data_IF_871961778262
#
_entry.id   IF_871961778262
#
_cell.length_a   1.000
_cell.length_b   1.000
_cell.length_c   1.000
_cell.angle_alpha   90.00
_cell.angle_beta   90.00
_cell.angle_gamma   90.00
#
_symmetry.space_group_name_H-M   'P 1'
#
loop_
_entity.id
_entity.type
_entity.pdbx_description
1 polymer ?
#
# COMPACT_ATOMS: atom_id res chain seq x y z
N UNK A 1 -8.59 -13.70 -3.26
CA UNK A 1 -8.42 -12.48 -3.74
C UNK A 1 -6.88 -12.11 -4.14
N UNK A 2 -6.78 -11.20 -4.95
CA UNK A 2 -5.46 -10.55 -5.19
C UNK A 2 -5.01 -9.75 -4.09
N UNK A 3 -3.78 -9.49 -4.21
CA UNK A 3 -2.95 -9.28 -3.04
C UNK A 3 -3.45 -7.37 -2.87
N UNK A 4 -3.99 -6.70 -4.05
CA UNK A 4 -4.52 -5.04 -3.85
C UNK A 4 -6.19 -5.61 -3.51
N UNK A 5 -6.74 -6.73 -3.38
CA UNK A 5 -8.27 -6.70 -2.89
C UNK A 5 -7.41 -7.21 -1.70
N UNK A 6 -6.61 -7.68 -1.05
CA UNK A 6 -6.30 -8.16 0.21
C UNK A 6 -6.27 -6.98 1.21
N UNK A 7 -5.56 -5.92 0.50
CA UNK A 7 -4.85 -4.81 1.10
C UNK A 7 -6.31 -3.78 0.95
N UNK A 8 -6.85 -3.61 0.01
CA UNK A 8 -8.29 -2.70 0.15
C UNK A 8 -9.08 -3.57 0.75
N UNK A 9 -9.33 -4.51 1.56
CA UNK A 9 -10.14 -5.24 2.40
C UNK A 9 -9.91 -4.59 3.35
N UNK A 10 -8.39 -4.67 4.04
CA UNK A 10 -7.45 -4.28 5.10
C UNK A 10 -7.82 -2.92 5.25
N UNK A 11 -7.88 -1.91 4.04
CA UNK A 11 -8.30 -0.61 4.39
C UNK A 11 -9.22 -0.18 5.03
N UNK A 12 -10.54 -0.71 4.76
CA UNK A 12 -12.20 -0.97 5.55
C UNK A 12 -12.16 -1.48 6.74
N UNK A 13 -11.39 -2.58 7.06
CA UNK A 13 -11.55 -3.05 8.02
C UNK A 13 -10.74 -2.22 9.38
N UNK A 14 -9.60 -1.31 8.74
CA UNK A 14 -8.84 -0.06 9.70
C UNK A 14 -10.06 1.29 10.07
N UNK A 15 -10.94 1.35 8.75
CA UNK A 15 -12.03 2.44 9.11
C UNK A 15 -12.84 1.82 10.10
N UNK A 16 -12.93 0.67 9.49
CA UNK A 16 -14.41 -0.26 10.74
C UNK A 16 -13.53 -0.23 12.14
N UNK A 17 -12.24 -0.60 12.62
CA UNK A 17 -11.93 -0.98 13.74
C UNK A 17 -11.40 0.52 14.38
N UNK A 18 -11.22 1.64 14.07
CA UNK A 18 -10.64 2.75 14.28
C UNK A 18 -11.52 4.56 13.99
N UNK A 19 -12.39 4.05 13.49
CA UNK A 19 -13.80 4.90 12.92
C UNK A 19 -12.92 6.00 12.32
N UNK A 20 -11.44 6.05 11.29
CA UNK A 20 -10.43 6.84 10.97
C UNK A 20 -10.42 6.16 9.91
N UNK A 21 -10.16 7.25 8.69
CA UNK A 21 -9.41 6.92 7.47
C UNK A 21 -7.83 6.83 7.32
N UNK A 22 -7.62 6.13 7.33
CA UNK A 22 -5.73 5.90 7.22
C UNK A 22 -5.22 6.67 6.07
N UNK A 23 -4.09 7.33 6.05
CA UNK A 23 -3.64 8.18 4.87
C UNK A 23 -2.43 7.72 4.30
N UNK A 24 -1.99 6.80 4.89
CA UNK A 24 -0.68 6.01 4.13
C UNK A 24 -0.67 4.45 4.86
N UNK A 25 -0.04 3.26 3.32
CA UNK A 25 0.04 1.99 3.25
C UNK A 25 1.59 1.62 3.71
N UNK A 26 2.06 1.35 4.61
CA UNK A 26 3.73 0.62 4.69
C UNK A 26 3.65 -0.62 4.60
N UNK A 27 4.36 -1.06 3.08
CA UNK A 27 4.55 -2.18 2.87
C UNK A 27 5.88 -3.21 3.14
N UNK A 28 6.04 -4.27 2.78
CA UNK A 28 7.09 -4.68 2.80
C UNK A 28 7.93 -4.73 1.53
N UNK A 29 9.33 -4.62 1.27
CA UNK A 29 9.80 -4.93 -0.25
C UNK A 29 9.24 -5.80 -0.98
N UNK A 30 9.27 -7.03 -0.45
CA UNK A 30 8.84 -8.56 -1.65
C UNK A 30 7.22 -7.65 -2.00
N UNK A 31 6.20 -7.42 -0.84
CA UNK A 31 5.02 -6.51 -1.09
C UNK A 31 4.74 -5.58 -2.41
N UNK A 32 5.70 -4.77 -2.23
CA UNK A 32 6.02 -3.48 -3.29
C UNK A 32 6.34 -4.12 -4.15
N UNK A 33 7.41 -4.65 -4.76
CA UNK A 33 7.65 -5.35 -6.12
C UNK A 33 6.65 -6.42 -6.40
N UNK A 34 5.90 -6.73 -5.84
CA UNK A 34 4.57 -7.96 -5.94
C UNK A 34 3.28 -6.69 -6.65
N UNK A 35 3.04 -5.42 -5.92
CA UNK A 35 2.17 -4.54 -6.33
C UNK A 35 2.50 -3.90 -7.72
N UNK A 36 3.62 -3.77 -7.92
CA UNK A 36 4.23 -2.83 -9.05
C UNK A 36 4.11 -4.26 -10.18
N UNK A 37 3.95 -5.15 -10.50
CA UNK A 37 4.00 -6.69 -11.30
C UNK A 37 2.20 -6.60 -11.37
N UNK A 38 1.64 -5.66 -10.49
CA UNK A 38 0.13 -6.75 -10.92
C UNK A 38 -0.55 -5.00 -10.86
N UNK A 39 -1.67 -5.37 -12.51
CA UNK A 39 -2.62 -4.83 -13.32
C UNK A 39 -3.63 -3.99 -12.54
N UNK A 40 -3.75 -3.09 -11.60
CA UNK A 40 -4.59 -3.00 -10.54
C UNK A 40 -5.08 -1.78 -10.48
N UNK A 41 -6.28 -1.01 -10.63
CA UNK A 41 -7.14 0.09 -10.86
C UNK A 41 -6.90 0.60 -9.58
N UNK A 42 -6.51 -0.14 -8.22
CA UNK A 42 -6.43 0.60 -7.21
C UNK A 42 -4.98 1.06 -6.96
N UNK A 43 -3.63 0.91 -7.78
CA UNK A 43 -2.44 1.29 -7.73
C UNK A 43 -1.83 2.18 -9.03
N UNK A 44 -1.51 3.43 -8.42
CA UNK A 44 -1.14 4.18 -9.52
C UNK A 44 0.60 3.70 -9.22
N UNK A 45 1.11 4.15 -10.52
CA UNK A 45 3.01 4.63 -10.07
C UNK A 45 3.30 6.23 -11.16
N UNK A 46 4.29 6.03 -10.47
CA UNK A 46 4.60 7.16 -10.81
C UNK A 46 5.88 7.93 -10.85
N UNK A 47 6.60 7.46 -12.25
CA UNK A 47 8.63 6.85 -11.98
C UNK A 47 8.43 8.69 -11.51
N UNK A 48 9.80 8.18 -10.89
CA UNK A 48 10.76 9.86 -9.85
C UNK A 48 12.03 9.64 -11.36
N UNK A 49 12.64 10.94 -11.07
CA UNK A 49 13.65 11.65 -11.77
C UNK A 49 14.75 10.42 -11.25
N UNK A 50 14.92 10.18 -9.96
CA UNK A 50 15.67 9.44 -9.23
C UNK A 50 15.89 7.85 -9.45
N UNK A 51 15.22 7.48 -10.58
CA UNK A 51 14.77 6.12 -10.92
C UNK A 51 14.28 5.26 -10.15
N UNK A 52 13.41 5.42 -9.05
CA UNK A 52 12.71 4.92 -8.04
C UNK A 52 11.11 5.38 -8.69
N UNK A 53 10.35 4.22 -8.48
CA UNK A 53 9.05 4.66 -8.24
C UNK A 53 7.88 5.23 -7.12
N UNK A 54 7.68 6.06 -7.71
CA UNK A 54 6.48 6.37 -6.23
C UNK A 54 5.22 5.56 -6.48
N UNK A 55 4.66 5.17 -5.41
CA UNK A 55 3.52 4.28 -5.47
C UNK A 55 2.02 4.40 -4.64
N UNK A 56 0.96 4.85 -5.15
CA UNK A 56 0.10 5.45 -4.51
C UNK A 56 -1.37 3.91 -4.70
N UNK A 57 -1.70 3.67 -3.83
CA UNK A 57 -2.79 2.41 -2.96
C UNK A 57 -4.08 3.62 -2.95
N UNK A 58 -4.87 3.01 -3.34
CA UNK A 58 -6.29 4.08 -3.47
C UNK A 58 -6.33 5.34 -3.11
N UNK A 59 -5.04 5.94 -3.92
CA UNK A 59 -4.83 7.37 -3.80
C UNK A 59 -3.84 8.06 -2.69
N UNK A 60 -3.53 7.00 -1.60
CA UNK A 60 -3.15 7.46 -0.38
C UNK A 60 -1.48 6.77 -0.79
N UNK A 61 -0.64 7.43 -0.42
CA UNK A 61 1.09 6.94 -0.31
C UNK A 61 1.20 5.76 0.40
N UNK A 62 2.36 4.94 -0.88
CA UNK A 62 2.18 3.75 -0.46
C UNK A 62 3.89 4.12 0.03
N UNK A 63 4.53 3.45 1.23
CA UNK A 63 5.99 3.31 2.18
C UNK A 63 6.44 2.24 1.85
N UNK A 64 7.98 2.15 1.56
CA UNK A 64 8.15 0.54 2.18
C UNK A 64 8.72 0.63 3.23
N UNK A 65 8.64 -0.72 4.07
CA UNK A 65 9.04 -0.96 5.45
C UNK A 65 10.54 -1.33 5.38
N UNK A 66 11.32 -1.11 6.24
CA UNK A 66 12.63 -1.96 6.35
C UNK A 66 12.34 -3.20 7.49
N UNK A 67 11.52 -2.89 8.30
CA UNK A 67 11.11 -4.45 8.96
C UNK A 67 10.57 -5.43 8.26
N UNK A 68 10.45 -6.32 8.74
CA UNK A 68 9.87 -7.78 7.72
C UNK A 68 8.78 -8.60 9.24
N UNK A 69 8.23 -7.66 9.78
CA UNK A 69 7.31 -8.49 10.55
C UNK A 69 5.75 -8.38 10.32
N UNK A 70 5.26 -7.29 9.59
CA UNK A 70 4.02 -7.56 8.24
C UNK A 70 4.51 -7.41 7.30
N UNK A 71 3.89 -7.98 5.88
CA UNK A 71 3.73 -7.79 4.42
C UNK A 71 2.76 -6.19 4.11
N UNK A 72 1.65 -5.85 4.87
CA UNK A 72 1.30 -4.29 4.87
C UNK A 72 1.05 -4.10 6.38
N UNK A 73 0.38 -2.73 6.69
CA UNK A 73 -0.63 -2.44 7.58
C UNK A 73 -0.66 -0.91 6.87
N UNK A 74 -1.98 -0.85 6.95
CA UNK A 74 -2.54 0.73 7.34
C UNK A 74 -2.10 1.96 8.53
N UNK A 75 -1.56 3.27 8.41
CA UNK A 75 -1.36 3.84 9.33
C UNK A 75 -1.88 5.22 9.21
N UNK A 76 -2.29 6.02 10.32
CA UNK A 76 -2.24 7.48 10.43
C UNK A 76 -0.67 7.77 10.42
N UNK A 77 -0.47 8.56 9.56
CA UNK A 77 0.98 9.30 9.22
C UNK A 77 1.01 10.49 10.01
#
# INVERSE_FOLDING_TARGET
>A
MTLPDQIKQAFFDYIDQNHSVPNYLLVSSDTHKSLLSDQSDFIKTIPMDTGMVDMKFLGYEVGISNGNDTPFTWKMN
#
